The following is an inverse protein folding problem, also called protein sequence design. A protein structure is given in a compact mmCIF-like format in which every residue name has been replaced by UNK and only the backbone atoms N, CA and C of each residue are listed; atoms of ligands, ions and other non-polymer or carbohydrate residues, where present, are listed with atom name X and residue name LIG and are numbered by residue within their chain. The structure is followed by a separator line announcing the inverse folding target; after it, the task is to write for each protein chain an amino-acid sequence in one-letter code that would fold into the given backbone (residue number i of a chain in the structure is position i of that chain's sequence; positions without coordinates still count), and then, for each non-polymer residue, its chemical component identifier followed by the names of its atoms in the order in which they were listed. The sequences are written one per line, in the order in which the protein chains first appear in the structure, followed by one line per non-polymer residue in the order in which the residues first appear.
data_IF_005481600703
#
_entry.id   IF_005481600703
#
_cell.length_a   1.000
_cell.length_b   1.000
_cell.length_c   1.000
_cell.angle_alpha   90.00
_cell.angle_beta   90.00
_cell.angle_gamma   90.00
#
_symmetry.space_group_name_H-M   'P 1'
#
loop_
_entity.id
_entity.type
_entity.pdbx_description
1 polymer ?
#
# COMPACT_ATOMS: atom_id res chain seq x y z
N UNK A 1 4.24 -3.16 25.79
CA UNK A 1 4.54 -4.39 25.00
C UNK A 1 5.89 -5.03 25.05
N UNK A 2 5.28 -6.28 24.90
CA UNK A 2 6.82 -6.87 24.99
C UNK A 2 8.22 -6.95 24.23
N UNK A 3 7.07 -6.89 22.45
CA UNK A 3 8.42 -7.09 21.33
C UNK A 3 8.96 -5.37 21.08
N UNK A 4 9.70 -5.12 20.60
CA UNK A 4 10.24 -4.20 19.92
C UNK A 4 9.10 -3.58 18.89
N UNK A 5 9.44 -2.57 18.58
CA UNK A 5 8.47 -1.74 17.18
C UNK A 5 9.24 -2.32 15.89
N UNK A 6 8.71 -2.75 15.49
CA UNK A 6 8.87 -3.13 13.76
C UNK A 6 8.78 -2.05 12.95
N UNK A 7 7.18 -1.48 13.01
CA UNK A 7 6.78 -0.34 12.33
C UNK A 7 6.65 0.94 12.81
N UNK A 8 6.57 1.84 12.54
CA UNK A 8 6.53 3.27 12.70
C UNK A 8 6.06 4.45 11.77
N UNK A 9 4.48 4.90 11.88
CA UNK A 9 4.00 5.50 11.20
C UNK A 9 3.10 7.40 12.04
N UNK A 10 4.19 8.07 11.50
CA UNK A 10 3.54 9.78 12.04
C UNK A 10 1.77 9.91 11.94
N UNK A 11 1.11 10.18 12.83
CA UNK A 11 -0.26 10.60 12.61
C UNK A 11 -0.69 11.48 13.37
N UNK A 12 -1.04 12.88 12.78
CA UNK A 12 -1.47 14.08 13.59
C UNK A 12 -0.26 14.60 14.61
N UNK A 13 -1.12 14.63 15.80
CA UNK A 13 -0.24 14.70 16.65
C UNK A 13 0.50 13.70 17.73
N UNK A 14 0.62 12.50 16.59
CA UNK A 14 1.46 11.28 17.59
C UNK A 14 1.57 10.55 16.42
N UNK A 15 1.88 9.33 16.55
CA UNK A 15 2.30 8.10 15.55
C UNK A 15 1.11 6.96 15.87
N UNK A 16 1.30 6.13 15.03
CA UNK A 16 0.81 4.72 14.94
C UNK A 16 2.53 3.79 14.75
N UNK A 17 2.01 2.38 15.21
CA UNK A 17 3.38 1.21 15.75
C UNK A 17 2.80 0.26 16.00
N UNK A 18 3.61 -0.38 15.06
CA UNK A 18 3.83 -2.40 15.55
C UNK A 18 4.76 -3.27 16.39
N UNK A 19 4.37 -3.89 16.90
CA UNK A 19 5.00 -4.55 17.52
C UNK A 19 4.87 -5.80 18.01
N UNK A 20 4.27 -6.44 19.20
CA UNK A 20 3.46 -7.92 19.04
C UNK A 20 1.80 -7.66 19.06
N UNK A 21 1.36 -6.26 18.87
CA UNK A 21 0.22 -5.97 18.05
C UNK A 21 0.24 -4.76 17.50
N UNK A 22 -1.12 -3.60 16.83
CA UNK A 22 -0.88 -2.67 16.49
C UNK A 22 -1.54 -1.26 17.34
N UNK A 23 -0.88 -0.29 17.87
CA UNK A 23 -0.98 0.84 18.78
C UNK A 23 -1.18 2.20 17.85
N UNK A 24 -1.74 2.83 19.18
CA UNK A 24 -1.73 4.15 18.84
C UNK A 24 -1.18 4.98 19.39
N UNK A 25 -0.51 5.43 19.71
CA UNK A 25 0.53 6.72 20.57
C UNK A 25 -0.64 8.35 20.28
N UNK A 26 -0.87 9.06 21.53
CA UNK A 26 -1.56 10.21 20.99
C UNK A 26 -0.28 10.90 22.01
N UNK A 27 0.33 12.30 21.52
CA UNK A 27 1.05 12.97 22.51
C UNK A 27 0.61 14.27 22.75
N UNK A 28 -0.90 14.26 22.89
CA UNK A 28 -1.74 15.36 22.87
C UNK A 28 -1.77 15.33 24.49
N UNK A 29 -1.66 16.55 25.08
CA UNK A 29 -1.99 17.15 26.48
C UNK A 29 -0.95 16.25 27.45
N UNK A 30 -1.28 16.29 29.42
CA UNK A 30 -0.17 16.34 29.96
C UNK A 30 0.19 15.25 30.15
N UNK A 31 -0.12 13.90 29.60
CA UNK A 31 0.86 12.48 29.66
C UNK A 31 0.24 11.57 28.28
N UNK A 32 1.43 10.90 27.98
CA UNK A 32 0.73 10.19 26.80
C UNK A 32 0.06 8.85 27.02
N UNK A 33 -0.68 8.66 25.68
CA UNK A 33 -1.84 8.19 25.66
C UNK A 33 -1.42 6.57 24.82
N UNK A 34 -1.29 5.79 25.23
CA UNK A 34 -1.00 4.27 23.72
C UNK A 34 -2.26 3.30 23.94
N UNK A 35 -3.40 3.09 23.00
CA UNK A 35 -4.30 2.66 22.88
C UNK A 35 -3.72 0.69 21.59
N UNK A 36 -4.17 0.35 21.97
CA UNK A 36 -4.32 -1.14 20.89
C UNK A 36 -5.51 -0.95 20.05
N UNK A 37 -5.42 -0.86 18.74
CA UNK A 37 -5.81 -0.70 17.01
C UNK A 37 -6.69 -2.46 17.07
N UNK A 38 -6.08 -3.36 18.11
CA UNK A 38 -6.36 -4.76 17.40
C UNK A 38 -5.89 -5.33 18.24
N UNK A 39 -6.85 -6.81 18.21
CA UNK A 39 -5.77 -8.23 18.88
C UNK A 39 -5.09 -8.87 18.69
N UNK A 40 -4.14 -9.11 18.69
CA UNK A 40 -3.00 -10.25 17.67
C UNK A 40 -2.51 -11.18 18.24
N UNK A 41 -3.24 -12.48 17.85
CA UNK A 41 -2.02 -13.77 18.14
C UNK A 41 -0.66 -14.42 17.96
N UNK A 42 0.01 -14.73 18.46
CA UNK A 42 1.37 -14.63 18.59
C UNK A 42 1.65 -14.88 17.69
N UNK A 43 1.25 -15.31 15.80
CA UNK A 43 1.85 -15.34 15.37
C UNK A 43 1.21 -14.26 13.91
N UNK A 44 0.46 -13.68 14.29
CA UNK A 44 0.05 -11.99 13.60
C UNK A 44 0.83 -11.41 13.87
N UNK A 45 2.30 -11.35 13.12
CA UNK A 45 3.88 -10.66 12.72
C UNK A 45 3.24 -9.27 12.12
N UNK A 46 3.25 -7.86 12.48
CA UNK A 46 3.46 -6.60 12.50
C UNK A 46 4.31 -6.24 11.20
N UNK A 47 3.78 -5.83 10.30
CA UNK A 47 4.65 -5.26 9.24
C UNK A 47 4.46 -4.05 8.70
N UNK A 48 3.28 -3.55 8.82
CA UNK A 48 3.24 -1.73 8.59
C UNK A 48 1.78 -1.65 9.51
N UNK A 49 1.92 0.00 9.63
CA UNK A 49 0.27 -0.08 9.52
C UNK A 49 0.31 1.63 8.32
N UNK A 50 -0.71 1.34 7.75
CA UNK A 50 -0.71 2.43 6.42
C UNK A 50 -2.42 3.35 7.01
N UNK A 51 -2.28 4.34 7.15
CA UNK A 51 -3.22 5.12 6.67
C UNK A 51 -4.02 5.74 5.34
N UNK A 52 -5.26 4.93 4.86
CA UNK A 52 -5.79 4.59 3.61
C UNK A 52 -6.45 6.13 3.22
N UNK A 53 -7.01 6.29 4.50
CA UNK A 53 -7.68 7.62 4.57
C UNK A 53 -8.37 8.19 6.08
N UNK A 54 -8.34 9.83 5.88
CA UNK A 54 -8.48 10.04 8.15
C UNK A 54 -9.53 9.06 7.99
N UNK A 55 -10.04 7.71 8.18
CA UNK A 55 -11.21 7.61 8.96
C UNK A 55 -10.44 5.73 8.99
N UNK A 56 -9.71 5.40 8.18
CA UNK A 56 -9.29 4.07 8.15
C UNK A 56 -8.08 3.98 8.20
N UNK A 57 -7.03 3.09 7.82
CA UNK A 57 -6.32 2.16 8.68
C UNK A 57 -5.92 0.96 7.61
N UNK A 58 -5.11 0.82 7.37
CA UNK A 58 -4.64 -0.94 6.85
C UNK A 58 -3.74 -1.75 7.67
N UNK A 59 -4.01 -1.91 8.52
CA UNK A 59 -2.98 -3.22 9.60
C UNK A 59 -2.80 -4.19 8.89
N UNK A 60 -0.66 -4.21 8.31
CA UNK A 60 -0.76 -5.32 7.35
C UNK A 60 0.31 -6.07 7.88
N UNK A 61 -0.11 -7.60 8.17
CA UNK A 61 0.77 -8.40 9.14
C UNK A 61 1.39 -9.44 7.59
N UNK A 62 2.18 -10.20 8.23
CA UNK A 62 3.19 -10.92 7.47
C UNK A 62 2.31 -11.90 6.47
N UNK A 63 1.09 -12.42 7.03
CA UNK A 63 0.27 -13.31 6.16
C UNK A 63 -0.78 -12.56 5.69
N UNK A 64 -1.55 -11.39 6.31
CA UNK A 64 -2.60 -11.08 6.05
C UNK A 64 -2.95 -9.31 6.12
N UNK A 65 -3.75 -9.30 5.85
CA UNK A 65 -4.32 -7.64 6.77
C UNK A 65 -5.83 -7.42 6.79
N UNK A 66 -6.50 -6.20 7.39
CA UNK A 66 -7.33 -5.86 7.69
C UNK A 66 -7.29 -4.58 7.86
N UNK A 67 -8.92 -4.11 7.12
CA UNK A 67 -8.91 -2.16 7.49
C UNK A 67 -9.60 -2.43 8.88
N UNK A 68 -9.39 -1.13 9.77
CA UNK A 68 -9.65 -0.96 10.76
C UNK A 68 -9.54 0.55 11.21
N UNK A 69 -10.95 1.07 11.69
CA UNK A 69 -10.80 2.73 11.96
C UNK A 69 -9.63 3.45 12.66
N UNK A 70 -9.30 4.33 12.62
CA UNK A 70 -8.46 4.87 13.30
C UNK A 70 -8.78 4.87 14.87
N UNK A 71 -9.54 4.22 15.90
CA UNK A 71 -10.37 3.70 16.71
C UNK A 71 -9.78 2.25 16.95
N UNK A 72 -9.59 1.40 15.75
CA UNK A 72 -9.23 0.16 16.02
C UNK A 72 -10.67 -0.29 15.82
N UNK A 73 -11.62 -0.45 15.39
CA UNK A 73 -12.76 -0.97 15.07
C UNK A 73 -12.76 -1.24 13.50
N UNK A 74 -13.05 -2.53 13.41
CA UNK A 74 -12.59 -3.65 12.07
C UNK A 74 -13.78 -2.39 11.19
N UNK A 75 -13.08 -2.02 9.59
CA UNK A 75 -14.35 -1.36 9.11
C UNK A 75 -14.70 -2.46 7.69
N UNK A 76 -14.07 -3.25 7.62
CA UNK A 76 -14.55 -4.24 6.66
C UNK A 76 -14.49 -5.67 7.00
N UNK A 77 -15.40 -6.63 6.92
CA UNK A 77 -15.67 -7.73 6.73
C UNK A 77 -14.36 -8.90 6.06
N UNK A 78 -14.15 -8.29 5.27
CA UNK A 78 -12.74 -9.47 4.56
C UNK A 78 -11.37 -9.08 5.14
N UNK A 79 -11.26 -10.42 5.47
CA UNK A 79 -9.53 -10.20 5.76
C UNK A 79 -8.93 -10.94 4.41
N UNK A 80 -7.70 -9.68 4.24
CA UNK A 80 -6.87 -10.00 3.11
C UNK A 80 -5.55 -10.69 3.63
N UNK A 81 -5.85 -11.82 2.64
CA UNK A 81 -4.64 -13.24 2.51
C UNK A 81 -3.70 -12.29 1.79
N UNK A 82 -2.07 -12.60 1.97
CA UNK A 82 -1.13 -12.06 0.97
C UNK A 82 -0.89 -13.30 -0.11
N UNK A 83 -1.01 -13.28 -1.35
CA UNK A 83 -0.51 -13.95 -2.07
C UNK A 83 1.04 -14.63 -2.03
N UNK A 84 2.01 -13.22 -1.69
CA UNK A 84 3.25 -13.53 -1.16
C UNK A 84 3.39 -12.92 -0.11
N UNK A 85 4.45 -12.97 0.39
CA UNK A 85 5.45 -12.95 1.13
C UNK A 85 5.50 -11.12 1.50
N UNK A 86 5.09 -10.16 2.48
CA UNK A 86 5.36 -8.67 1.94
C UNK A 86 6.26 -8.45 2.50
N UNK A 87 7.60 -7.69 2.16
CA UNK A 87 9.11 -7.22 3.07
C UNK A 87 8.59 -5.58 3.43
N UNK A 88 7.99 -5.15 2.37
CA UNK A 88 7.74 -3.39 2.78
C UNK A 88 6.38 -2.82 2.09
N UNK A 89 6.06 -1.69 2.38
CA UNK A 89 4.56 -1.39 1.67
C UNK A 89 5.08 -0.12 2.10
N UNK A 90 4.05 0.52 0.77
CA UNK A 90 4.20 2.36 0.78
C UNK A 90 2.55 2.51 -0.22
N UNK A 91 1.61 3.50 0.40
CA UNK A 91 0.52 3.70 0.14
C UNK A 91 0.53 5.43 -0.69
N UNK A 92 0.26 5.37 -1.42
CA UNK A 92 0.33 6.45 -2.60
C UNK A 92 -1.18 6.42 -3.12
N UNK A 93 -2.11 7.32 -2.33
CA UNK A 93 -3.75 7.22 -2.98
C UNK A 93 -4.14 6.85 -4.20
N UNK A 94 -4.77 6.10 -4.99
CA UNK A 94 -5.14 5.23 -4.38
C UNK A 94 -4.50 3.77 -4.18
N UNK A 95 -3.61 3.60 -4.41
CA UNK A 95 -2.33 2.50 -4.99
C UNK A 95 -1.74 2.11 -3.28
N UNK A 96 -1.66 0.93 -3.30
CA UNK A 96 -0.70 0.14 -2.02
C UNK A 96 -0.06 -0.45 -3.37
N UNK A 97 1.47 -0.22 -2.79
CA UNK A 97 2.59 -0.79 -3.48
C UNK A 97 3.13 -2.10 -2.31
N UNK A 98 3.42 -2.65 -2.83
CA UNK A 98 4.13 -4.04 -1.53
C UNK A 98 5.05 -4.58 -2.71
N UNK A 99 6.43 -4.19 -1.78
CA UNK A 99 7.25 -5.27 -2.19
C UNK A 99 7.47 -6.31 -1.93
N UNK A 100 7.69 -7.73 -2.43
CA UNK A 100 7.89 -8.85 -2.56
C UNK A 100 9.72 -9.83 -2.62
N UNK A 101 9.85 -10.76 -2.16
CA UNK A 101 11.01 -11.24 -2.63
C UNK A 101 11.29 -11.53 -4.24
N UNK A 102 10.17 -11.24 -4.83
CA UNK A 102 10.02 -11.53 -6.51
C UNK A 102 10.09 -10.41 -7.29
N UNK A 103 9.53 -8.79 -6.50
CA UNK A 103 9.36 -7.73 -6.97
C UNK A 103 8.20 -6.92 -6.89
N UNK A 104 7.52 -5.88 -7.60
CA UNK A 104 6.46 -5.27 -6.75
C UNK A 104 5.23 -5.82 -7.17
N UNK A 105 4.25 -6.09 -6.48
CA UNK A 105 2.81 -5.62 -6.36
C UNK A 105 2.14 -4.68 -6.48
N UNK A 106 1.26 -4.04 -6.95
CA UNK A 106 0.60 -2.77 -7.25
C UNK A 106 -1.01 -3.18 -7.03
N UNK A 107 -1.67 -2.81 -5.99
CA UNK A 107 -2.73 -3.23 -5.71
C UNK A 107 -3.69 -1.69 -5.71
N UNK A 108 -4.81 -1.51 -6.03
CA UNK A 108 -6.04 -0.32 -6.21
C UNK A 108 -6.54 -0.58 -4.96
N UNK A 109 -6.46 0.26 -3.82
CA UNK A 109 -7.18 0.06 -2.11
C UNK A 109 -8.69 0.86 -2.96
N UNK A 110 -9.61 0.10 -2.88
CA UNK A 110 -11.19 0.70 -2.88
C UNK A 110 -11.51 1.49 -1.82
N UNK A 111 -11.92 2.86 -2.44
CA UNK A 111 -12.89 3.69 -1.55
C UNK A 111 -13.59 2.94 -0.65
N UNK A 112 -13.99 3.29 0.76
CA UNK A 112 -14.35 2.62 1.89
C UNK A 112 -16.05 3.53 2.07
N UNK A 113 -16.89 2.77 1.64
CA UNK A 113 -18.59 3.06 1.96
C UNK A 113 -19.20 2.52 3.08
N UNK A 114 -18.91 1.15 3.35
CA UNK A 114 -19.51 0.28 4.35
C UNK A 114 -18.92 -0.83 4.35
N UNK A 115 -19.33 -2.11 5.61
CA UNK A 115 -18.56 -3.02 6.30
C UNK A 115 -18.16 -4.10 4.99
N UNK A 116 -19.04 -3.94 3.66
CA UNK A 116 -19.16 -4.63 2.64
C UNK A 116 -18.73 -4.15 1.45
N UNK A 117 -17.86 -3.23 1.49
CA UNK A 117 -16.99 -2.93 0.48
C UNK A 117 -15.39 -3.62 0.61
N UNK A 118 -15.34 -4.21 -0.51
CA UNK A 118 -14.08 -4.98 -1.32
C UNK A 118 -12.81 -4.22 -0.60
N UNK A 119 -11.74 -5.49 -0.77
CA UNK A 119 -10.39 -4.52 -0.01
C UNK A 119 -9.40 -3.68 -1.46
N UNK A 120 -9.28 -4.36 -2.61
CA UNK A 120 -8.49 -4.03 -3.36
C UNK A 120 -9.35 -4.08 -4.70
N UNK A 121 -9.46 -3.41 -6.14
CA UNK A 121 -10.02 -3.85 -7.28
C UNK A 121 -9.11 -4.88 -7.68
N UNK A 122 -10.10 -5.88 -8.46
CA UNK A 122 -9.81 -7.28 -8.98
C UNK A 122 -8.31 -7.65 -9.61
N UNK A 123 -8.30 -6.28 -10.75
CA UNK A 123 -6.95 -5.94 -10.77
C UNK A 123 -6.06 -5.64 -10.76
N UNK A 124 -4.62 -6.30 -10.41
CA UNK A 124 -3.13 -5.85 -9.74
C UNK A 124 -1.93 -6.00 -10.67
N UNK A 125 -1.43 -5.27 -10.52
CA UNK A 125 -0.04 -5.18 -11.39
C UNK A 125 1.19 -5.54 -10.32
N UNK A 126 1.77 -6.39 -10.95
CA UNK A 126 3.12 -6.83 -10.83
C UNK A 126 4.51 -6.53 -11.55
N UNK A 127 5.10 -5.87 -11.02
CA UNK A 127 6.45 -5.87 -11.70
C UNK A 127 7.63 -6.37 -11.20
N UNK A 128 7.65 -7.06 -11.85
CA UNK A 128 9.28 -8.14 -11.45
C UNK A 128 10.45 -7.38 -11.83
N UNK A 129 11.37 -7.49 -10.75
CA UNK A 129 12.46 -6.50 -10.68
C UNK A 129 13.76 -7.90 -10.78
N UNK A 130 14.28 -7.29 -11.80
CA UNK A 130 16.15 -8.35 -11.30
C UNK A 130 16.78 -7.60 -10.73
N UNK A 131 16.68 -8.51 -9.48
CA UNK A 131 17.55 -8.37 -8.57
C UNK A 131 16.98 -8.31 -6.87
N UNK A 132 18.34 -8.27 -5.99
CA UNK A 132 17.70 -8.53 -4.85
C UNK A 132 17.86 -7.33 -4.02
N UNK A 133 17.09 -7.37 -2.48
CA UNK A 133 16.84 -5.89 -1.74
C UNK A 133 16.41 -4.81 -2.56
N UNK A 134 15.02 -5.50 -2.88
CA UNK A 134 13.95 -4.00 -3.50
C UNK A 134 13.67 -3.51 -2.13
N UNK A 135 13.77 -2.02 -2.02
CA UNK A 135 13.47 -1.22 -1.17
C UNK A 135 12.74 0.45 -1.43
N UNK A 136 11.95 0.41 -0.55
CA UNK A 136 11.25 1.46 -1.00
C UNK A 136 11.98 3.10 -0.08
N UNK A 137 12.27 4.24 -0.66
CA UNK A 137 13.23 4.68 -0.67
C UNK A 137 12.76 6.13 -0.12
N UNK A 138 11.67 6.01 -0.53
CA UNK A 138 10.42 7.12 -0.60
C UNK A 138 9.00 7.06 -1.41
N UNK A 139 8.43 8.11 -1.25
CA UNK A 139 7.56 8.88 -2.34
C UNK A 139 7.33 10.01 -2.19
N UNK A 140 7.10 10.95 -3.35
CA UNK A 140 6.49 12.18 -3.89
C UNK A 140 5.31 12.83 -3.79
N UNK A 141 5.29 13.68 -3.45
CA UNK A 141 3.59 14.70 -3.76
C UNK A 141 2.73 14.49 -4.73
N UNK A 142 3.69 14.21 -5.93
CA UNK A 142 3.53 14.12 -7.16
C UNK A 142 2.59 12.25 -7.43
N UNK A 143 2.99 11.56 -6.25
CA UNK A 143 2.60 10.33 -6.66
C UNK A 143 3.75 9.08 -6.80
N UNK A 144 4.87 9.83 -7.57
CA UNK A 144 6.18 8.71 -7.51
C UNK A 144 6.52 8.15 -6.00
N UNK A 145 6.52 6.63 -6.77
CA UNK A 145 7.12 5.98 -5.78
C UNK A 145 8.64 5.67 -5.69
N UNK A 146 9.99 5.70 -5.37
CA UNK A 146 11.07 5.21 -5.64
C UNK A 146 11.46 3.91 -4.76
N UNK A 147 11.98 3.39 -5.71
CA UNK A 147 12.90 2.33 -5.53
C UNK A 147 14.00 1.63 -5.55
N UNK A 148 14.83 1.63 -4.45
CA UNK A 148 16.61 1.00 -4.94
C UNK A 148 16.22 -0.24 -5.17
N UNK A 149 16.92 -0.73 -5.62
CA UNK A 149 17.45 -2.50 -6.48
C UNK A 149 18.80 -2.49 -6.55
N UNK A 150 19.40 -3.51 -5.78
CA UNK A 150 20.73 -3.85 -5.62
C UNK A 150 20.97 -5.37 -6.79
N UNK A 151 21.49 -5.27 -7.58
CA UNK A 151 22.55 -6.48 -8.99
C UNK A 151 23.67 -6.91 -8.15
N UNK A 152 23.90 -7.49 -8.80
CA UNK A 152 25.59 -8.14 -8.34
C UNK A 152 26.31 -6.79 -8.69
N UNK A 153 26.42 -6.02 -9.46
CA UNK A 153 27.20 -5.40 -9.94
C UNK A 153 26.78 -3.81 -10.16
N UNK A 154 25.83 -3.41 -9.47
CA UNK A 154 24.84 -1.74 -9.67
C UNK A 154 23.72 -1.89 -8.73
N UNK A 155 23.62 -0.89 -8.21
CA UNK A 155 22.22 -0.53 -7.52
C UNK A 155 21.34 0.47 -8.11
N UNK A 156 20.67 0.48 -8.50
CA UNK A 156 19.71 1.61 -9.39
C UNK A 156 18.57 1.81 -8.45
N UNK A 157 18.18 3.16 -8.90
CA UNK A 157 17.06 3.81 -8.34
C UNK A 157 15.77 4.12 -9.76
N UNK A 158 14.84 3.48 -9.44
CA UNK A 158 13.28 3.46 -9.99
C UNK A 158 12.49 4.19 -9.80
N UNK A 159 11.63 4.82 -10.63
CA UNK A 159 10.74 5.75 -10.56
C UNK A 159 9.07 4.95 -10.73
N UNK A 160 8.17 4.68 -9.87
CA UNK A 160 6.84 4.53 -10.86
C UNK A 160 5.49 5.16 -10.13
N UNK A 161 4.78 5.60 -10.84
CA UNK A 161 3.34 5.86 -10.91
C UNK A 161 2.52 5.57 -11.76
N UNK A 162 1.57 4.77 -10.31
CA UNK A 162 0.64 3.63 -11.29
C UNK A 162 -0.34 4.93 -11.60
N UNK A 163 -0.76 5.57 -11.26
CA UNK A 163 -1.86 6.76 -11.39
C UNK A 163 -1.22 7.07 -13.17
N UNK A 164 -0.11 7.68 -13.23
CA UNK A 164 0.19 8.14 -14.86
C UNK A 164 0.77 7.11 -15.23
N UNK A 165 0.92 5.93 -15.51
CA UNK A 165 0.54 4.34 -15.95
C UNK A 165 -0.87 4.49 -16.53
N UNK A 166 -1.60 4.44 -16.02
CA UNK A 166 -3.10 3.82 -16.47
C UNK A 166 -3.39 5.03 -17.48
N UNK A 167 -3.21 6.43 -17.12
CA UNK A 167 -3.59 7.37 -17.91
C UNK A 167 -2.72 7.37 -19.64
N UNK A 168 -1.80 6.79 -19.35
CA UNK A 168 -1.11 6.87 -20.38
C UNK A 168 -1.37 5.50 -21.89
N UNK A 169 -1.70 4.35 -20.56
CA UNK A 169 -2.59 3.26 -21.09
C UNK A 169 -3.83 3.53 -21.85
N UNK A 170 -4.67 4.49 -20.99
CA UNK A 170 -6.14 4.58 -21.94
C UNK A 170 -5.73 5.62 -23.16
N UNK A 171 -4.53 6.52 -23.06
CA UNK A 171 -4.38 7.25 -23.76
C UNK A 171 -3.85 6.69 -25.62
N UNK A 172 -3.39 5.45 -25.10
CA UNK A 172 -3.18 4.82 -26.36
C UNK A 172 -3.97 3.89 -26.66
N UNK A 173 -5.24 3.54 -25.64
CA UNK A 173 -6.31 2.43 -26.15
C UNK A 173 -7.33 3.71 -27.24
N UNK A 174 -7.07 4.89 -26.59
CA UNK A 174 -8.31 6.00 -27.36
C UNK A 174 -7.71 6.57 -28.94
N UNK A 175 -6.41 6.16 -29.13
CA UNK A 175 -6.24 6.47 -30.26
C UNK A 175 -6.01 5.67 -31.97
N UNK A 176 -7.40 4.36 -31.17
CA UNK A 176 -7.23 3.50 -32.67
C UNK A 176 -8.81 3.88 -33.37
N UNK A 177 -9.08 4.28 -34.12
CA UNK A 177 -9.98 4.70 -35.02
C UNK A 177 -10.41 6.09 -35.61
N UNK A 178 -9.31 6.65 -36.48
CA UNK A 178 -10.17 7.17 -37.46
C UNK A 178 -10.27 6.87 -38.71
N UNK A 179 -11.62 6.65 -39.05
CA UNK A 179 -11.52 5.52 -40.20
C UNK A 179 -11.34 7.11 -41.54
N UNK A 180 -11.03 6.16 -42.40
CA UNK A 180 -10.45 7.53 -43.66
C UNK A 180 -11.52 6.84 -44.35
N UNK A 181 -12.40 8.63 -44.44
CA UNK A 181 -13.27 8.57 -45.81
C UNK A 181 -12.76 9.30 -47.02
N UNK A 182 -11.28 8.44 -47.48
CA UNK A 182 -11.29 9.00 -49.28
C UNK A 182 -11.31 7.65 -50.09
N UNK A 183 -11.96 7.14 -50.35
CA UNK A 183 -12.47 6.48 -51.98
C UNK A 183 -14.18 6.67 -52.46
N UNK A 184 -14.10 8.01 -52.94
CA UNK A 184 -15.36 7.95 -53.50
C UNK A 184 -14.95 8.93 -54.69
N UNK A 185 -15.27 8.34 -56.38
CA UNK A 185 -14.86 8.92 -57.70
C UNK A 185 -13.35 7.93 -58.05
N UNK A 186 -13.58 7.34 -58.74
CA UNK A 186 -14.46 7.29 -59.93
C UNK A 186 -14.42 5.83 -60.86
#
# INVERSE_FOLDING_TARGET
TNEPAMCVTPWQSGFFFGSDSFYSCNLEGPSVRVKSLASSRPADLPIAILPISDRELLLAYQNHARFVSIKGTRTRKQQIEWEQLPLEFCYVAPYLYMVTMHGLEIMRVQSYSSSDSAAFHPEKEYVRMNGSGVHITGRRSNGDVHLALTTASLTELHFINAAQKRTAANKRKGSERVPDKRSKMA
#
